data_IF_256817818731
#
_entry.id   IF_256817818731
#
_cell.length_a   1.000
_cell.length_b   1.000
_cell.length_c   1.000
_cell.angle_alpha   90.00
_cell.angle_beta   90.00
_cell.angle_gamma   90.00
#
_symmetry.space_group_name_H-M   'P 1'
#
loop_
_entity.id
_entity.type
_entity.pdbx_description
1 polymer ?
#
# COMPACT_ATOMS: atom_id res chain seq x y z
N UNK A 1 17.16 -8.90 -33.04
CA UNK A 1 16.46 -7.49 -33.02
C UNK A 1 15.43 -7.48 -32.03
N UNK A 2 15.32 -7.09 -30.40
CA UNK A 2 14.14 -7.37 -30.20
C UNK A 2 13.27 -5.98 -29.89
N UNK A 3 12.30 -6.07 -30.88
CA UNK A 3 11.25 -4.48 -30.47
C UNK A 3 11.13 -4.38 -29.34
N UNK A 4 12.04 -2.86 -29.10
CA UNK A 4 11.42 -2.12 -27.86
C UNK A 4 10.12 -1.59 -28.02
N UNK A 5 9.41 -2.09 -26.61
CA UNK A 5 7.96 -1.83 -26.56
C UNK A 5 7.95 0.04 -25.63
N UNK A 6 6.94 0.41 -26.86
CA UNK A 6 6.66 1.69 -27.07
C UNK A 6 6.09 1.88 -25.84
N UNK A 7 7.06 3.11 -25.14
CA UNK A 7 5.89 3.48 -24.07
C UNK A 7 5.33 4.65 -24.27
N UNK A 8 4.32 5.39 -23.29
CA UNK A 8 3.83 6.56 -24.06
C UNK A 8 2.39 6.19 -24.77
N UNK A 9 1.18 6.05 -24.14
CA UNK A 9 0.06 6.42 -23.98
C UNK A 9 -0.12 7.52 -22.83
N UNK A 10 -0.05 9.05 -22.99
CA UNK A 10 0.08 9.96 -21.86
C UNK A 10 -1.32 9.22 -21.33
N UNK A 11 -0.96 9.56 -19.75
CA UNK A 11 -2.67 9.06 -19.20
C UNK A 11 -4.24 10.15 -19.87
N UNK A 12 -5.16 9.69 -20.23
CA UNK A 12 -6.30 9.59 -20.18
C UNK A 12 -6.63 10.94 -19.26
N UNK A 13 -7.28 12.27 -19.97
CA UNK A 13 -7.38 13.87 -19.27
C UNK A 13 -7.81 13.28 -17.81
N UNK A 14 -9.06 12.86 -17.67
CA UNK A 14 -9.53 12.25 -16.36
C UNK A 14 -8.51 11.98 -15.15
N UNK A 15 -7.67 10.53 -16.11
CA UNK A 15 -6.53 10.32 -15.18
C UNK A 15 -5.82 11.21 -14.32
N UNK A 16 -5.00 12.20 -15.49
CA UNK A 16 -3.75 13.34 -15.04
C UNK A 16 -4.44 14.40 -14.48
N UNK A 17 -5.67 14.47 -14.73
CA UNK A 17 -6.54 15.51 -13.80
C UNK A 17 -6.18 15.13 -12.19
N UNK A 18 -6.64 13.56 -12.33
CA UNK A 18 -6.47 13.23 -10.91
C UNK A 18 -5.51 12.90 -10.15
N UNK A 19 -3.74 12.70 -10.94
CA UNK A 19 -2.83 12.37 -10.42
C UNK A 19 -2.50 13.55 -8.95
N UNK A 20 -3.43 14.36 -8.93
CA UNK A 20 -3.00 15.12 -7.16
C UNK A 20 -3.15 14.30 -6.04
N UNK A 21 -3.48 13.02 -6.55
CA UNK A 21 -3.62 11.94 -4.82
C UNK A 21 -2.47 11.28 -4.74
N UNK A 22 -1.50 11.37 -5.65
CA UNK A 22 -0.15 10.51 -5.64
C UNK A 22 0.81 11.31 -4.42
N UNK A 23 0.38 13.20 -4.08
CA UNK A 23 1.07 13.53 -3.66
C UNK A 23 0.58 14.75 -2.05
N UNK A 24 -1.05 15.03 -2.23
CA UNK A 24 -1.68 15.98 -1.50
C UNK A 24 -1.11 15.84 -0.15
N UNK A 25 -1.81 14.73 0.19
CA UNK A 25 -2.13 13.77 1.95
C UNK A 25 -0.38 12.79 2.08
N UNK A 26 0.36 12.22 1.20
CA UNK A 26 1.05 11.66 1.74
C UNK A 26 2.18 12.51 2.58
N UNK A 27 2.76 12.12 3.11
CA UNK A 27 3.70 12.47 4.64
C UNK A 27 4.35 11.49 4.84
N UNK A 28 5.96 10.98 4.15
CA UNK A 28 6.70 10.20 4.20
C UNK A 28 7.38 10.61 5.89
N UNK A 29 7.53 11.76 6.21
CA UNK A 29 8.22 11.86 7.67
C UNK A 29 7.21 11.64 8.75
N UNK A 30 6.02 11.76 8.42
CA UNK A 30 4.27 11.52 9.38
C UNK A 30 5.02 10.17 9.53
N UNK A 31 5.01 8.96 8.36
CA UNK A 31 4.74 7.77 8.13
C UNK A 31 5.85 6.73 9.13
N UNK A 32 6.80 7.82 9.08
CA UNK A 32 8.85 7.36 9.36
C UNK A 32 8.87 7.56 11.11
N UNK A 33 7.90 9.06 11.57
CA UNK A 33 7.61 9.12 13.01
C UNK A 33 7.02 7.96 13.29
N UNK A 34 5.86 7.82 13.26
CA UNK A 34 4.69 6.79 13.50
C UNK A 34 5.60 5.39 13.77
N UNK A 35 6.09 5.03 12.83
CA UNK A 35 7.09 3.86 12.89
C UNK A 35 8.34 3.70 13.93
N UNK A 36 9.03 4.27 13.93
CA UNK A 36 9.73 5.08 14.80
C UNK A 36 9.75 4.93 16.91
N UNK A 37 8.41 5.71 16.59
CA UNK A 37 7.77 5.97 18.23
C UNK A 37 6.64 4.90 18.56
N UNK A 38 5.74 4.23 17.44
CA UNK A 38 4.74 3.21 17.84
C UNK A 38 4.75 1.96 16.80
N UNK A 39 4.94 2.28 15.92
CA UNK A 39 4.90 0.60 15.22
C UNK A 39 5.77 -0.37 15.22
N UNK A 40 6.93 0.22 15.56
CA UNK A 40 8.36 -0.72 15.48
C UNK A 40 7.89 -1.76 17.06
N UNK A 41 7.67 -1.18 18.07
CA UNK A 41 7.50 -1.41 18.98
C UNK A 41 6.39 -2.33 19.17
N UNK A 42 5.49 -1.85 18.54
CA UNK A 42 3.77 -3.00 18.72
C UNK A 42 4.69 -4.05 17.84
N UNK A 43 4.71 -3.87 16.85
CA UNK A 43 5.23 -4.83 15.76
C UNK A 43 6.73 -6.07 16.47
N UNK A 44 7.24 -5.76 17.42
CA UNK A 44 8.21 -6.27 17.60
C UNK A 44 7.79 -6.72 19.22
N UNK A 45 6.87 -6.61 20.35
CA UNK A 45 6.51 -6.96 21.32
C UNK A 45 4.95 -8.01 21.06
N UNK A 46 4.37 -7.24 20.20
CA UNK A 46 2.53 -7.77 20.24
C UNK A 46 2.25 -8.84 19.06
N UNK A 47 2.58 -8.37 18.05
CA UNK A 47 2.51 -8.58 16.46
C UNK A 47 3.53 -10.00 16.21
N UNK A 48 5.04 -9.72 16.71
CA UNK A 48 6.05 -10.36 15.66
C UNK A 48 6.15 -10.47 14.73
N UNK A 49 5.70 -9.83 13.36
CA UNK A 49 5.36 -10.16 12.24
C UNK A 49 6.53 -10.53 11.48
N UNK A 50 6.09 -11.57 10.58
CA UNK A 50 7.80 -11.82 9.65
C UNK A 50 7.16 -12.24 8.24
N UNK A 51 8.22 -11.87 7.58
CA UNK A 51 8.09 -11.79 5.72
C UNK A 51 8.57 -12.76 5.58
N UNK A 52 7.60 -13.85 4.58
CA UNK A 52 7.87 -14.94 3.92
C UNK A 52 7.82 -14.85 2.19
N UNK A 53 8.94 -15.41 2.07
CA UNK A 53 8.44 -15.35 0.59
C UNK A 53 8.77 -13.93 -0.33
N UNK A 54 9.55 -12.96 0.86
CA UNK A 54 9.76 -11.93 -0.02
C UNK A 54 11.30 -11.81 -0.12
N UNK A 55 12.06 -12.84 -0.18
CA UNK A 55 13.29 -13.36 -0.73
C UNK A 55 13.62 -13.89 -2.07
N UNK A 56 13.76 -13.24 -3.05
CA UNK A 56 14.13 -12.02 -3.88
C UNK A 56 12.68 -11.27 -3.49
N UNK A 57 13.00 -9.97 -2.78
CA UNK A 57 11.49 -9.10 -3.33
C UNK A 57 10.83 -8.98 -4.38
N UNK A 58 9.76 -8.76 -5.34
CA UNK A 58 9.32 -9.12 -6.39
C UNK A 58 9.51 -7.38 -7.17
N UNK A 59 10.19 -7.42 -8.30
CA UNK A 59 10.31 -5.72 -9.17
C UNK A 59 9.51 -6.06 -10.43
N UNK A 60 9.37 -5.03 -10.64
CA UNK A 60 8.42 -4.52 -12.08
C UNK A 60 9.31 -4.94 -13.36
N UNK A 61 8.16 -5.69 -13.75
CA UNK A 61 8.74 -6.09 -15.36
C UNK A 61 8.19 -4.74 -16.18
N UNK A 62 7.27 -4.15 -15.64
CA UNK A 62 7.20 -3.01 -16.99
C UNK A 62 7.43 -1.67 -15.95
N UNK A 63 8.67 -0.98 -15.98
CA UNK A 63 8.88 0.42 -15.20
C UNK A 63 7.90 1.00 -15.39
N UNK A 64 6.78 1.42 -16.33
CA UNK A 64 6.07 2.47 -16.61
C UNK A 64 4.58 1.81 -15.19
N UNK A 65 4.73 0.88 -15.36
CA UNK A 65 3.17 0.00 -14.39
C UNK A 65 3.50 -0.18 -12.71
N UNK A 66 3.31 -0.02 -11.74
CA UNK A 66 3.13 -0.38 -11.05
C UNK A 66 3.31 -1.88 -10.46
N UNK A 67 3.62 -2.71 -9.64
CA UNK A 67 3.44 -4.07 -9.22
C UNK A 67 1.93 -4.35 -8.59
N UNK A 68 1.49 -4.67 -8.55
CA UNK A 68 -0.23 -4.94 -7.91
C UNK A 68 0.57 -5.99 -6.80
N UNK A 69 0.03 -5.94 -5.76
CA UNK A 69 0.28 -6.53 -4.52
C UNK A 69 -1.31 -7.11 -3.88
N UNK A 70 -1.62 -7.99 -4.25
CA UNK A 70 -2.93 -8.57 -3.91
C UNK A 70 -2.93 -9.37 -2.54
N UNK A 71 -3.70 -8.97 -1.58
CA UNK A 71 -3.52 -9.26 0.06
C UNK A 71 -5.29 -10.11 0.46
N UNK A 72 -5.13 -10.91 0.96
CA UNK A 72 -6.56 -10.89 2.11
C UNK A 72 -6.29 -9.75 2.84
N UNK A 73 -7.59 -9.82 4.08
CA UNK A 73 -7.98 -8.66 4.63
C UNK A 73 -8.30 -9.52 5.90
N UNK A 74 -6.60 -10.39 6.51
CA UNK A 74 -6.88 -10.69 7.66
C UNK A 74 -7.21 -10.16 8.71
N UNK A 75 -7.45 -9.17 8.86
CA UNK A 75 -7.06 -8.74 10.44
C UNK A 75 -8.34 -8.11 11.17
N UNK A 76 -8.54 -7.97 12.27
CA UNK A 76 -9.81 -8.08 13.45
C UNK A 76 -10.17 -6.70 13.16
N UNK A 77 -11.39 -5.92 13.51
CA UNK A 77 -12.39 -5.00 13.75
C UNK A 77 -11.67 -3.45 12.91
N UNK A 78 -10.38 -3.66 13.33
CA UNK A 78 -9.45 -2.34 13.24
C UNK A 78 -8.47 -3.02 11.92
N UNK A 79 -7.74 -2.37 11.20
CA UNK A 79 -7.10 -2.75 9.44
C UNK A 79 -5.44 -2.78 10.88
N UNK A 80 -5.22 -3.92 11.59
CA UNK A 80 -3.43 -4.20 11.70
C UNK A 80 -3.15 -5.12 11.12
N UNK A 81 -3.58 -5.75 9.99
CA UNK A 81 -2.88 -6.65 8.63
C UNK A 81 -2.13 -5.25 8.10
N UNK A 82 -3.15 -4.49 7.52
CA UNK A 82 -2.36 -3.12 6.88
C UNK A 82 -1.43 -2.52 7.51
N UNK A 83 -1.42 -2.28 8.53
CA UNK A 83 -0.76 -0.96 9.32
C UNK A 83 0.46 -1.78 9.43
N UNK A 84 0.38 -3.44 10.48
CA UNK A 84 2.00 -3.93 10.55
C UNK A 84 2.49 -4.44 9.45
N UNK A 85 2.04 -4.52 8.45
CA UNK A 85 2.45 -5.71 7.40
C UNK A 85 3.16 -4.58 6.35
N UNK A 86 2.23 -3.13 6.48
CA UNK A 86 3.30 -1.90 5.83
C UNK A 86 4.10 -1.65 6.34
N UNK A 87 4.32 -1.64 7.71
CA UNK A 87 5.70 -0.71 8.46
C UNK A 87 6.86 -2.17 8.51
N UNK A 88 6.28 -3.09 8.68
CA UNK A 88 7.02 -4.27 8.34
C UNK A 88 8.14 -3.90 6.92
N UNK A 89 7.13 -3.73 5.64
CA UNK A 89 7.88 -3.44 4.65
C UNK A 89 8.66 -2.29 4.44
N UNK A 90 8.41 -1.31 4.70
CA UNK A 90 8.92 0.11 4.83
C UNK A 90 10.29 -0.29 5.53
N UNK A 91 10.46 -0.97 7.01
CA UNK A 91 11.78 -1.10 7.27
C UNK A 91 12.63 -2.21 6.89
N UNK A 92 11.86 -2.95 6.09
CA UNK A 92 12.45 -4.39 5.39
C UNK A 92 13.09 -3.46 4.38
N UNK A 93 12.43 -2.58 3.52
CA UNK A 93 13.18 -2.29 2.03
C UNK A 93 13.81 -1.02 2.21
N UNK A 94 13.47 -0.42 3.35
CA UNK A 94 14.79 0.76 3.83
C UNK A 94 16.60 -0.23 3.94
N UNK A 95 16.00 -1.60 5.07
CA UNK A 95 17.28 -2.08 5.29
C UNK A 95 17.97 -2.58 4.23
N UNK A 96 16.91 -3.42 2.86
CA UNK A 96 17.44 -4.18 1.86
C UNK A 96 18.03 -3.32 0.56
N UNK A 97 16.87 -2.29 0.55
CA UNK A 97 17.23 -1.76 -0.57
C UNK A 97 17.65 0.20 -0.80
N UNK A 98 17.44 0.37 0.32
CA UNK A 98 17.67 1.93 0.83
C UNK A 98 16.73 2.70 -0.04
N UNK A 99 15.80 1.90 -0.25
CA UNK A 99 14.46 3.22 -0.68
C UNK A 99 13.16 2.56 -0.45
N UNK A 100 11.84 3.74 -0.51
CA UNK A 100 10.52 3.23 -0.62
C UNK A 100 9.86 2.77 -1.91
N UNK A 101 10.65 3.12 -2.78
CA UNK A 101 10.15 3.18 -4.01
C UNK A 101 9.16 1.74 -4.42
N UNK A 102 9.88 0.44 -3.86
CA UNK A 102 9.20 -0.66 -4.12
C UNK A 102 7.82 -0.93 -2.69
N UNK A 103 7.90 -0.51 -1.84
CA UNK A 103 6.50 -0.01 -0.84
C UNK A 103 5.45 0.11 -1.65
N UNK A 104 4.35 -0.50 -1.38
CA UNK A 104 3.07 -0.78 -2.11
C UNK A 104 1.96 0.36 -1.54
N UNK A 105 1.58 0.97 -2.13
CA UNK A 105 0.25 1.86 -1.58
C UNK A 105 -0.91 1.48 -1.19
N UNK A 106 -1.56 1.24 -0.45
CA UNK A 106 -2.92 0.33 0.17
C UNK A 106 -4.03 1.03 -0.67
N UNK A 107 -5.45 0.48 -1.48
CA UNK A 107 -6.43 0.94 -1.33
C UNK A 107 -7.49 0.79 -0.55
N UNK A 108 -7.84 1.72 0.45
CA UNK A 108 -8.59 1.96 1.36
C UNK A 108 -10.11 2.13 0.87
N UNK A 109 -10.61 1.15 2.02
CA UNK A 109 -12.28 1.57 1.59
C UNK A 109 -12.42 3.16 1.66
N UNK A 110 -13.21 4.08 1.27
CA UNK A 110 -13.53 5.62 1.12
C UNK A 110 -13.71 6.24 2.40
N UNK A 111 -14.65 4.58 3.52
CA UNK A 111 -15.14 5.37 4.57
C UNK A 111 -14.07 5.49 5.59
N UNK A 112 -12.97 4.72 5.36
CA UNK A 112 -12.32 4.94 6.31
C UNK A 112 -11.62 6.30 6.40
N UNK A 113 -11.34 6.92 5.83
CA UNK A 113 -11.37 8.68 5.34
C UNK A 113 -12.50 9.80 5.19
N UNK A 114 -13.82 8.95 5.52
CA UNK A 114 -15.09 10.12 5.38
C UNK A 114 -15.24 10.68 6.74
N UNK A 115 -14.55 10.41 8.09
CA UNK A 115 -15.06 10.11 9.25
C UNK A 115 -13.80 10.47 9.71
N UNK A 116 -13.80 11.14 11.16
CA UNK A 116 -12.52 11.44 11.83
C UNK A 116 -12.67 10.28 13.19
N UNK A 117 -13.90 9.57 13.47
CA UNK A 117 -14.03 8.87 14.16
C UNK A 117 -13.20 7.15 13.76
N UNK A 118 -13.32 7.15 11.92
CA UNK A 118 -12.79 5.89 11.54
C UNK A 118 -11.14 6.05 11.35
N UNK A 119 -10.56 7.22 11.37
CA UNK A 119 -9.07 7.61 12.07
C UNK A 119 -8.26 7.46 13.00
N UNK A 120 -7.18 6.38 13.12
CA UNK A 120 -6.57 5.95 14.45
C UNK A 120 -5.91 7.30 15.07
N UNK A 121 -6.17 7.45 16.54
CA UNK A 121 -5.84 8.40 17.39
C UNK A 121 -7.22 9.87 17.02
N UNK A 122 -7.83 10.00 16.27
CA UNK A 122 -8.40 11.03 15.52
C UNK A 122 -7.51 11.81 14.93
N UNK A 123 -7.05 11.22 14.36
CA UNK A 123 -5.71 12.14 13.34
C UNK A 123 -6.53 12.52 12.30
N UNK A 124 -6.93 13.52 11.43
CA UNK A 124 -7.39 13.74 10.44
C UNK A 124 -7.06 13.34 9.45
N UNK A 125 -7.49 12.69 8.71
CA UNK A 125 -6.48 12.34 7.40
C UNK A 125 -5.25 11.09 7.53
N UNK A 126 -5.25 10.47 8.54
CA UNK A 126 -4.38 9.16 8.77
C UNK A 126 -4.10 8.34 7.99
N UNK A 127 -5.20 7.78 6.88
CA UNK A 127 -4.94 7.14 6.28
C UNK A 127 -4.03 7.44 4.85
N UNK A 128 -4.65 8.41 4.81
CA UNK A 128 -4.21 9.42 3.23
C UNK A 128 -2.45 10.12 3.84
N UNK A 129 -2.57 10.51 4.98
CA UNK A 129 -0.80 10.93 5.25
C UNK A 129 -0.08 9.20 5.44
N UNK A 130 -0.49 8.49 5.71
CA UNK A 130 0.36 7.37 5.58
C UNK A 130 0.22 6.49 4.83
N UNK A 131 -0.08 6.91 3.20
CA UNK A 131 0.34 6.75 1.94
C UNK A 131 -1.10 5.96 1.38
N UNK A 132 -2.33 5.58 2.11
CA UNK A 132 -3.34 4.88 1.78
C UNK A 132 -3.87 5.72 0.59
N UNK A 133 -5.02 5.32 -0.48
CA UNK A 133 -5.60 6.04 -1.36
C UNK A 133 -6.99 5.52 -1.48
N UNK A 134 -7.66 6.45 -1.61
CA UNK A 134 -9.43 5.64 -1.20
C UNK A 134 -9.43 5.21 -2.72
N UNK A 135 -10.16 3.51 -2.62
CA UNK A 135 -10.59 2.84 -3.57
C UNK A 135 -11.49 3.01 -4.20
N UNK A 136 -11.46 3.72 -5.04
CA UNK A 136 -12.45 4.33 -6.59
C UNK A 136 -11.73 3.67 -7.66
N UNK A 137 -12.69 3.20 -9.14
CA UNK A 137 -11.64 3.08 -9.83
C UNK A 137 -11.48 3.98 -10.61
N UNK A 138 -11.62 5.09 -10.52
CA UNK A 138 -10.76 6.49 -11.12
C UNK A 138 -9.35 6.28 -10.25
N UNK A 139 -9.35 6.66 -8.74
CA UNK A 139 -8.02 6.38 -8.27
C UNK A 139 -7.50 5.12 -7.96
N UNK A 140 -7.84 3.96 -8.79
CA UNK A 140 -7.38 2.68 -9.11
C UNK A 140 -6.55 2.33 -10.21
N UNK A 141 -7.55 3.46 -11.36
CA UNK A 141 -6.53 3.43 -12.71
C UNK A 141 -5.54 4.82 -12.75
N UNK A 142 -5.96 5.51 -11.68
CA UNK A 142 -4.94 6.63 -11.90
C UNK A 142 -3.46 5.78 -10.90
N UNK A 143 -3.90 5.18 -10.36
CA UNK A 143 -2.50 4.84 -9.39
C UNK A 143 -1.74 3.34 -10.39
N UNK A 144 -2.35 3.14 -11.49
CA UNK A 144 -1.84 2.24 -12.56
C UNK A 144 -0.82 3.12 -13.78
N UNK A 145 -0.88 4.52 -13.59
CA UNK A 145 0.15 5.09 -13.92
C UNK A 145 1.39 5.41 -12.97
N UNK A 146 1.43 5.29 -11.42
CA UNK A 146 2.56 5.78 -10.58
C UNK A 146 3.43 4.93 -11.03
N UNK A 147 4.68 5.94 -10.86
CA UNK A 147 5.98 5.11 -10.85
C UNK A 147 6.67 5.18 -9.58
N UNK A 148 6.29 5.98 -8.53
CA UNK A 148 6.92 5.46 -7.28
C UNK A 148 6.71 5.48 -6.45
N UNK A 149 5.76 4.34 -6.44
CA UNK A 149 5.38 3.00 -5.25
C UNK A 149 4.18 1.88 -6.18
N UNK A 150 4.20 1.19 -5.95
CA UNK A 150 3.87 -0.18 -6.11
C UNK A 150 2.03 0.56 -5.37
N UNK A 151 1.29 -0.80 -6.18
CA UNK A 151 -0.20 -0.43 -5.58
C UNK A 151 -0.49 -1.98 -4.74
N UNK A 152 -1.79 -1.89 -3.69
CA UNK A 152 -1.84 -2.75 -3.09
C UNK A 152 -3.78 -2.90 -2.77
N UNK A 153 -3.99 -3.94 -3.26
CA UNK A 153 -5.50 -4.27 -2.75
C UNK A 153 -5.90 -5.30 -2.20
N UNK A 154 -7.44 -5.08 -1.17
CA UNK A 154 -7.80 -6.32 -0.98
C UNK A 154 -8.92 -6.72 -1.97
N UNK A 155 -8.63 -8.12 -2.50
CA UNK A 155 -9.77 -8.60 -3.32
C UNK A 155 -11.10 -8.91 -3.26
N UNK A 156 -11.33 -9.19 -1.16
CA UNK A 156 -12.42 -9.45 -0.76
C UNK A 156 -12.77 -8.77 -0.21
N UNK A 157 -12.60 -7.49 -0.15
CA UNK A 157 -12.60 -6.26 0.37
C UNK A 157 -13.43 -6.30 1.53
N UNK A 158 -13.94 -5.50 2.61
CA UNK A 158 -13.41 -5.49 3.99
C UNK A 158 -15.06 -6.51 4.86
N UNK A 159 -15.16 -7.94 4.18
CA UNK A 159 -15.44 -9.07 4.68
C UNK A 159 -14.55 -9.54 5.34
N UNK A 160 -13.77 -9.66 4.79
CA UNK A 160 -13.09 -10.71 5.95
C UNK A 160 -12.47 -10.75 7.27
N UNK A 161 -12.75 -9.04 8.16
CA UNK A 161 -12.29 -8.75 9.25
C UNK A 161 -12.82 -9.95 10.39
N UNK A 162 -13.64 -10.69 10.51
CA UNK A 162 -14.52 -11.68 11.06
C UNK A 162 -13.70 -12.76 11.73
N UNK A 163 -12.41 -12.95 11.40
CA UNK A 163 -11.70 -14.15 12.12
C UNK A 163 -10.44 -13.28 13.30
N UNK A 164 -10.61 -14.42 14.41
CA UNK A 164 -10.09 -13.97 15.29
C UNK A 164 -8.87 -14.94 15.96
N UNK A 165 -8.52 -14.98 14.82
CA UNK A 165 -6.98 -16.32 15.06
C UNK A 165 -6.14 -15.83 14.40
N UNK A 166 -4.41 -16.62 14.72
CA UNK A 166 -2.98 -15.77 14.54
C UNK A 166 -3.55 -15.26 13.02
N UNK A 167 -3.24 -14.16 12.46
CA UNK A 167 -3.37 -13.41 11.73
C UNK A 167 -2.21 -13.37 10.32
N UNK A 168 -2.65 -14.44 9.46
CA UNK A 168 -1.55 -14.63 8.13
C UNK A 168 -2.07 -13.81 7.21
N UNK A 169 -1.66 -13.17 7.12
CA UNK A 169 -1.83 -11.96 5.89
C UNK A 169 -1.01 -12.47 4.84
N UNK A 170 -2.08 -13.16 3.77
CA UNK A 170 -1.14 -13.40 2.68
C UNK A 170 -1.00 -12.57 1.26
N UNK A 171 -0.28 -12.43 1.09
CA UNK A 171 0.23 -11.63 0.13
C UNK A 171 0.95 -12.22 -1.29
N UNK A 172 0.30 -11.52 -2.55
CA UNK A 172 0.87 -11.83 -3.80
C UNK A 172 1.01 -10.63 -4.70
N UNK A 173 2.32 -10.86 -5.10
CA UNK A 173 2.39 -9.71 -5.84
C UNK A 173 2.15 -10.31 -7.48
N UNK A 174 1.27 -9.51 -8.30
CA UNK A 174 0.71 -9.57 -9.55
C UNK A 174 1.87 -8.18 -10.70
N UNK A 175 2.02 -8.81 -11.79
CA UNK A 175 2.89 -8.28 -12.86
C UNK A 175 1.88 -7.77 -13.49
N UNK A 176 1.27 -6.57 -14.00
CA UNK A 176 0.91 -5.94 -14.95
C UNK A 176 1.16 -6.73 -16.16
N UNK A 177 0.45 -7.22 -17.15
CA UNK A 177 0.71 -7.74 -18.78
C UNK A 177 0.51 -6.92 -19.15
N UNK A 178 0.18 -5.22 -18.64
CA UNK A 178 0.00 -4.28 -20.27
C UNK A 178 1.73 -3.58 -20.02
#
# INVERSE_FOLDING_TARGET
MSAAAVPDTLPPPLIRANQHIYSDYFREEFTQTLDDNILQLLDRVWFRSRLVGFEPFPQRNNPARPLIFASNHSGMAFPWDAIISLSHLWRYLLRTRGTLRDLPRPLSAPMLSATRLMNPYLITDFWKKCGSVDATTLNFETMMYYQDHNLMLYPEGCRASARASIASTSCSAWLPVC
#
